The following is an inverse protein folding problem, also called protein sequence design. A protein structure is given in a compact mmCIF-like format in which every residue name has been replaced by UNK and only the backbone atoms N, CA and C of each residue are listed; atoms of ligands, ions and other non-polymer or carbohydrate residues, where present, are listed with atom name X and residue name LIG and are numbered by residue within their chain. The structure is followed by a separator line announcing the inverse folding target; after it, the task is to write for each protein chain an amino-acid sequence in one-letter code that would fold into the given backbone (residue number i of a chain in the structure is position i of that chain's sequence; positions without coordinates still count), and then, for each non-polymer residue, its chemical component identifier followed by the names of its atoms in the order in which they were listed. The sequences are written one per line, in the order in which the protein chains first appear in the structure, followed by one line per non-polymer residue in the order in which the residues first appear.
data_IF_826092376342
#
_entry.id   IF_826092376342
#
_cell.length_a   1.000
_cell.length_b   1.000
_cell.length_c   1.000
_cell.angle_alpha   90.00
_cell.angle_beta   90.00
_cell.angle_gamma   90.00
#
_symmetry.space_group_name_H-M   'P 1'
#
loop_
_entity.id
_entity.type
_entity.pdbx_description
1 polymer ?
#
# COMPACT_ATOMS: atom_id res chain seq x y z
N UNK A 1 -16.48 -5.40 -0.68
CA UNK A 1 -16.54 -5.64 0.65
C UNK A 1 -15.04 -6.50 0.87
N UNK A 2 -13.82 -6.06 1.59
CA UNK A 2 -12.46 -7.11 1.36
C UNK A 2 -12.66 -7.36 2.68
N UNK A 3 -12.71 -8.90 3.05
CA UNK A 3 -12.73 -9.87 3.90
C UNK A 3 -11.66 -10.16 4.29
N UNK A 4 -10.94 -9.37 4.86
CA UNK A 4 -9.49 -9.45 5.69
C UNK A 4 -9.99 -9.19 7.17
N UNK A 5 -10.21 -10.49 7.78
CA UNK A 5 -10.48 -10.61 9.35
C UNK A 5 -9.16 -10.44 9.65
N UNK A 6 -8.72 -9.27 10.20
CA UNK A 6 -7.74 -9.01 11.23
C UNK A 6 -7.53 -10.03 12.10
N UNK A 7 -6.83 -10.90 12.33
CA UNK A 7 -6.86 -12.17 13.01
C UNK A 7 -6.59 -14.09 13.11
N UNK A 8 -7.01 -13.76 11.49
CA UNK A 8 -6.45 -15.12 10.76
C UNK A 8 -4.97 -15.17 10.34
N UNK A 9 -4.32 -16.52 11.04
CA UNK A 9 -2.87 -16.41 11.44
C UNK A 9 -2.07 -15.69 9.78
N UNK A 10 -1.73 -14.66 10.00
CA UNK A 10 -0.88 -14.34 8.95
C UNK A 10 -0.91 -12.76 8.17
N UNK A 11 -2.27 -11.93 9.12
CA UNK A 11 -2.51 -10.59 8.71
C UNK A 11 -2.58 -9.73 9.53
N UNK A 12 -1.65 -8.78 9.68
CA UNK A 12 -1.67 -7.43 10.80
C UNK A 12 -2.25 -6.59 10.30
N UNK A 13 -2.75 -5.57 10.64
CA UNK A 13 -2.95 -4.52 10.53
C UNK A 13 -2.67 -3.10 11.69
N UNK A 14 -1.45 -2.34 10.72
CA UNK A 14 -1.45 -1.37 11.70
C UNK A 14 -1.71 0.28 11.26
N UNK A 15 -2.56 1.23 12.01
CA UNK A 15 -2.49 2.09 11.70
C UNK A 15 -1.23 3.01 11.51
N UNK A 16 -1.32 4.08 10.37
CA UNK A 16 0.65 4.30 10.41
C UNK A 16 -0.12 5.78 10.17
N UNK A 17 0.20 6.96 10.40
CA UNK A 17 -0.02 8.35 9.97
C UNK A 17 0.24 8.56 8.75
N UNK A 18 -0.37 9.80 7.51
CA UNK A 18 0.12 10.32 6.25
C UNK A 18 1.34 10.78 6.53
N UNK A 19 1.85 11.49 7.24
CA UNK A 19 2.78 12.38 7.11
C UNK A 19 4.51 11.56 7.72
N UNK A 20 3.83 10.27 8.27
CA UNK A 20 5.09 9.39 8.68
C UNK A 20 5.38 8.30 7.60
N UNK A 21 4.76 8.29 6.91
CA UNK A 21 4.61 7.43 5.32
C UNK A 21 5.20 7.71 4.48
N UNK A 22 4.94 9.73 4.13
CA UNK A 22 5.48 10.50 3.14
C UNK A 22 6.83 10.05 2.89
N UNK A 23 7.88 9.58 3.59
CA UNK A 23 9.45 9.24 4.01
C UNK A 23 9.70 8.38 3.12
N UNK A 24 8.80 7.09 2.97
CA UNK A 24 8.79 6.01 2.85
C UNK A 24 8.07 5.48 1.48
N UNK A 25 7.33 6.25 0.68
CA UNK A 25 6.82 6.30 -0.39
C UNK A 25 7.31 6.83 -1.32
N UNK A 26 9.10 7.28 -1.46
CA UNK A 26 9.62 8.29 -2.50
C UNK A 26 8.84 9.05 -3.36
N UNK A 27 9.25 8.33 -4.77
CA UNK A 27 8.78 8.52 -5.95
C UNK A 27 7.24 8.60 -6.34
N UNK A 28 6.16 7.82 -5.11
CA UNK A 28 4.71 7.31 -5.27
C UNK A 28 4.33 8.64 -4.53
N UNK A 29 4.40 9.05 -4.12
CA UNK A 29 4.06 10.15 -3.45
C UNK A 29 3.86 11.78 -4.26
N UNK A 30 2.92 12.32 -4.30
CA UNK A 30 2.38 13.65 -4.60
C UNK A 30 1.63 14.49 -3.95
N UNK A 31 1.89 15.84 -4.07
CA UNK A 31 0.71 16.64 -3.76
C UNK A 31 -0.61 17.06 -3.92
N UNK A 32 -1.50 16.71 -2.90
CA UNK A 32 -2.88 16.38 -2.84
C UNK A 32 -3.19 14.71 -2.64
N UNK A 33 -2.42 14.09 -2.57
CA UNK A 33 -2.73 12.21 -2.56
C UNK A 33 -3.88 12.45 -2.19
N UNK A 34 -5.02 11.90 -2.36
CA UNK A 34 -6.23 11.05 -1.80
C UNK A 34 -5.81 9.81 -0.99
N UNK A 35 -4.83 9.04 -1.38
CA UNK A 35 -4.75 7.54 -0.31
C UNK A 35 -3.38 7.77 -0.01
N UNK A 36 -3.24 6.90 0.70
CA UNK A 36 -1.61 6.31 1.19
C UNK A 36 -0.90 5.69 -0.52
N UNK A 37 -0.13 5.97 -0.73
CA UNK A 37 1.04 4.61 -1.81
C UNK A 37 1.37 3.92 -1.47
N UNK A 38 2.08 3.52 0.21
CA UNK A 38 2.11 2.13 0.26
C UNK A 38 1.11 1.61 0.77
N UNK A 39 1.22 0.63 0.06
CA UNK A 39 -0.35 -0.65 0.53
C UNK A 39 0.30 -2.00 1.66
N UNK A 40 1.07 -2.41 1.53
CA UNK A 40 1.26 -3.72 2.54
C UNK A 40 2.62 -4.27 2.75
N UNK A 41 3.13 -4.80 3.51
CA UNK A 41 4.28 -5.42 3.54
C UNK A 41 4.00 -7.00 3.32
N UNK A 42 4.24 -7.47 2.67
CA UNK A 42 4.37 -8.81 2.36
C UNK A 42 5.94 -9.46 2.67
N UNK A 43 5.85 -10.76 3.63
CA UNK A 43 7.11 -11.20 4.24
C UNK A 43 6.70 -12.66 4.08
N UNK A 44 7.20 -13.52 4.32
CA UNK A 44 7.77 -15.08 4.20
C UNK A 44 8.66 -15.15 5.08
N UNK A 45 8.51 -16.47 6.61
CA UNK A 45 8.78 -16.13 7.57
C UNK A 45 9.01 -17.88 7.28
N UNK A 46 10.33 -18.43 7.95
CA UNK A 46 10.62 -19.67 7.63
C UNK A 46 11.42 -20.16 9.05
N UNK A 47 10.77 -20.08 10.36
CA UNK A 47 11.70 -20.95 11.43
C UNK A 47 12.83 -21.85 11.37
N UNK A 48 12.71 -22.97 10.17
CA UNK A 48 13.44 -23.66 9.97
C UNK A 48 14.78 -23.15 9.48
N UNK A 49 14.64 -22.28 8.92
CA UNK A 49 16.02 -21.59 8.21
C UNK A 49 16.30 -20.08 9.00
N UNK A 50 15.97 -19.67 9.98
CA UNK A 50 15.68 -19.15 10.95
C UNK A 50 15.78 -17.54 9.93
N UNK A 51 14.96 -17.61 8.98
CA UNK A 51 14.87 -16.18 7.65
C UNK A 51 13.43 -15.77 7.74
N UNK A 52 13.44 -14.35 7.58
CA UNK A 52 12.57 -13.74 6.68
C UNK A 52 12.91 -12.78 5.64
N UNK A 53 12.23 -13.07 4.45
CA UNK A 53 12.09 -12.15 3.38
C UNK A 53 11.22 -11.51 3.37
N UNK A 54 11.12 -10.02 2.74
CA UNK A 54 9.54 -9.61 2.35
C UNK A 54 9.54 -8.28 1.36
N UNK A 55 9.12 -7.62 1.41
CA UNK A 55 8.75 -6.54 0.33
C UNK A 55 7.57 -5.52 0.97
N UNK A 56 7.80 -4.67 0.73
CA UNK A 56 6.86 -3.19 0.95
C UNK A 56 6.62 -3.05 -0.34
N UNK A 57 5.23 -3.34 -0.49
CA UNK A 57 4.14 -2.74 -1.58
C UNK A 57 3.58 -1.63 -1.77
N UNK A 58 3.95 -1.33 -2.67
CA UNK A 58 3.28 0.23 -3.08
C UNK A 58 1.89 0.63 -4.35
N UNK A 59 1.91 1.27 -4.46
CA UNK A 59 0.58 1.46 -5.74
C UNK A 59 0.44 3.12 -6.14
N UNK A 60 0.90 2.80 -7.15
CA UNK A 60 1.10 4.12 -8.27
C UNK A 60 -0.14 4.87 -8.67
N UNK A 61 -0.90 5.50 -7.89
CA UNK A 61 -1.78 6.38 -7.75
C UNK A 61 -1.32 7.29 -8.93
N UNK A 62 -0.50 7.54 -8.90
CA UNK A 62 0.20 9.11 -10.14
C UNK A 62 -0.36 8.45 -11.69
N UNK A 63 -0.02 7.10 -11.77
CA UNK A 63 0.62 6.30 -13.18
C UNK A 63 -1.43 6.37 -13.41
N UNK A 64 -2.04 5.44 -12.47
CA UNK A 64 -3.53 5.43 -12.65
C UNK A 64 -4.10 6.60 -12.94
N UNK A 65 -3.86 7.98 -12.21
CA UNK A 65 -4.88 8.64 -12.28
C UNK A 65 -4.15 9.26 -13.69
N UNK A 66 -3.28 9.13 -13.92
CA UNK A 66 -2.74 9.89 -15.56
C UNK A 66 -2.99 8.85 -16.70
N UNK A 67 -3.01 6.96 -16.75
CA UNK A 67 -3.94 6.38 -17.18
C UNK A 67 -5.43 6.16 -17.73
N UNK A 68 -6.17 6.47 -16.89
CA UNK A 68 -7.72 6.54 -16.54
C UNK A 68 -8.13 7.70 -16.54
N UNK A 69 -7.46 9.15 -16.60
CA UNK A 69 -8.16 10.64 -16.85
C UNK A 69 -9.19 10.83 -15.00
N UNK A 70 -8.80 10.26 -14.72
CA UNK A 70 -9.58 10.46 -13.66
C UNK A 70 -8.60 11.63 -12.46
N UNK A 71 -9.09 12.43 -12.12
CA UNK A 71 -8.50 13.45 -11.12
C UNK A 71 -8.60 13.15 -9.95
N UNK A 72 -7.48 13.24 -9.43
CA UNK A 72 -6.99 13.06 -8.16
C UNK A 72 -8.17 13.50 -6.86
N UNK A 73 -8.40 15.02 -7.22
CA UNK A 73 -9.41 15.83 -6.28
C UNK A 73 -10.23 15.18 -6.04
N UNK A 74 -11.06 14.58 -6.96
CA UNK A 74 -12.40 13.53 -7.57
C UNK A 74 -12.49 12.84 -7.12
N UNK A 75 -11.23 12.17 -6.49
CA UNK A 75 -10.91 10.47 -6.01
C UNK A 75 -11.21 10.70 -4.26
N UNK A 76 -11.35 11.51 -3.60
CA UNK A 76 -11.22 12.33 -2.73
C UNK A 76 -11.74 13.51 -2.60
N UNK A 77 -13.11 13.78 -2.72
CA UNK A 77 -13.51 14.83 -3.35
C UNK A 77 -13.77 15.81 -1.56
N UNK A 78 -13.93 17.30 -1.13
CA UNK A 78 -14.11 17.68 -0.54
C UNK A 78 -15.51 17.57 0.07
N UNK A 79 -15.95 16.89 1.17
CA UNK A 79 -16.96 16.52 1.30
C UNK A 79 -17.09 14.82 1.40
N UNK A 80 -16.66 14.68 0.89
CA UNK A 80 -16.75 13.11 0.50
C UNK A 80 -17.77 12.04 -0.02
N UNK A 81 -18.39 11.22 0.72
CA UNK A 81 -19.07 10.43 0.10
C UNK A 81 -20.82 10.86 -0.58
N UNK A 82 -20.84 12.10 -0.08
CA UNK A 82 -22.06 13.18 -0.46
C UNK A 82 -21.82 13.94 -1.82
N UNK A 83 -20.18 13.70 -1.93
CA UNK A 83 -20.05 15.13 -3.43
C UNK A 83 -20.16 13.55 -4.33
N UNK A 84 -21.05 14.07 -5.53
CA UNK A 84 -21.00 12.69 -6.46
C UNK A 84 -19.75 12.07 -6.72
N UNK A 85 -19.00 13.16 -7.33
CA UNK A 85 -17.20 12.84 -7.82
C UNK A 85 -16.75 11.76 -6.85
N UNK A 86 -17.37 11.50 -5.65
CA UNK A 86 -16.64 10.26 -4.90
C UNK A 86 -16.55 8.99 -5.73
N UNK A 87 -18.21 8.78 -6.05
CA UNK A 87 -18.35 7.53 -6.58
C UNK A 87 -18.08 7.52 -7.94
N UNK A 88 -18.72 8.80 -8.85
CA UNK A 88 -17.80 8.77 -10.25
C UNK A 88 -16.54 8.80 -10.40
N UNK A 89 -15.36 9.38 -9.54
CA UNK A 89 -14.23 8.75 -10.01
C UNK A 89 -13.86 6.96 -10.17
N UNK A 90 -14.36 7.10 -8.56
CA UNK A 90 -14.43 5.28 -8.46
C UNK A 90 -14.58 4.64 -9.51
N UNK A 91 -15.72 4.42 -9.50
CA UNK A 91 -16.34 3.98 -10.64
C UNK A 91 -15.72 3.85 -12.08
N UNK A 92 -15.33 5.04 -12.58
CA UNK A 92 -14.22 5.21 -13.85
C UNK A 92 -13.14 4.56 -13.36
N UNK A 93 -12.35 4.92 -12.42
CA UNK A 93 -10.70 4.32 -12.23
C UNK A 93 -11.49 2.67 -11.75
N UNK A 94 -12.43 1.95 -11.62
CA UNK A 94 -12.57 0.47 -11.28
C UNK A 94 -12.67 -0.48 -12.86
N UNK A 95 -13.55 1.03 -13.48
CA UNK A 95 -14.08 0.06 -14.71
C UNK A 95 -12.87 -0.29 -15.75
N UNK A 96 -12.11 0.90 -15.76
CA UNK A 96 -10.65 1.26 -16.25
C UNK A 96 -9.46 0.04 -16.23
N UNK A 97 -9.53 -0.42 -14.85
CA UNK A 97 -9.15 -1.17 -14.11
C UNK A 97 -9.36 -2.66 -14.39
N UNK A 98 -10.77 -2.85 -14.33
CA UNK A 98 -11.35 -3.90 -14.64
C UNK A 98 -11.38 -4.44 -16.25
N UNK A 99 -11.39 -3.67 -17.12
CA UNK A 99 -11.16 -3.79 -18.92
C UNK A 99 -9.63 -4.48 -19.19
N UNK A 100 -8.69 -4.32 -17.86
CA UNK A 100 -7.47 -3.82 -18.43
C UNK A 100 -6.78 -5.37 -18.27
N UNK A 101 -5.98 -5.96 -19.21
CA UNK A 101 -5.18 -7.25 -18.77
C UNK A 101 -4.25 -6.96 -17.10
N UNK A 102 -4.04 -8.35 -16.74
CA UNK A 102 -3.06 -8.89 -15.74
C UNK A 102 -2.00 -8.01 -15.39
N UNK A 103 -1.28 -7.71 -16.70
CA UNK A 103 -0.11 -7.45 -17.01
C UNK A 103 0.05 -5.97 -16.48
N UNK A 104 -0.97 -5.36 -17.35
CA UNK A 104 -1.59 -3.80 -17.49
C UNK A 104 -1.99 -3.37 -15.77
N UNK A 105 -2.46 -4.30 -15.02
CA UNK A 105 -2.79 -4.01 -13.64
C UNK A 105 -1.77 -4.13 -12.78
N UNK A 106 -0.75 -5.19 -13.09
CA UNK A 106 -0.01 -4.90 -12.18
C UNK A 106 1.42 -4.29 -12.52
N UNK A 107 1.83 -3.09 -13.32
CA UNK A 107 2.80 -2.03 -13.81
C UNK A 107 2.38 -0.95 -12.78
N UNK A 108 0.75 -0.91 -12.10
CA UNK A 108 1.25 0.48 -10.80
C UNK A 108 1.29 -0.69 -9.58
N UNK A 109 1.38 -1.81 -9.22
CA UNK A 109 2.23 -2.56 -8.07
C UNK A 109 3.59 -1.95 -7.90
N UNK A 110 4.02 -1.85 -7.36
CA UNK A 110 5.52 -1.37 -7.37
C UNK A 110 5.91 -2.07 -6.05
N UNK A 111 7.35 -2.71 -6.05
CA UNK A 111 8.16 -2.95 -4.96
C UNK A 111 9.26 -1.57 -4.38
N UNK A 112 8.30 -1.04 -3.07
CA UNK A 112 9.21 -0.01 -2.57
C UNK A 112 10.67 -0.41 -1.94
N UNK A 113 10.31 -1.09 -1.16
CA UNK A 113 11.58 -1.78 -0.41
C UNK A 113 11.72 -3.57 -0.44
N UNK A 114 12.67 -3.92 -1.03
CA UNK A 114 12.59 -5.40 -0.43
C UNK A 114 13.50 -5.81 0.95
N UNK A 115 13.49 -6.16 1.94
CA UNK A 115 14.36 -6.69 2.70
C UNK A 115 14.66 -8.33 3.28
N UNK A 116 15.52 -8.07 3.89
CA UNK A 116 15.92 -10.13 3.86
C UNK A 116 16.50 -9.73 5.57
N UNK A 117 15.74 -11.13 6.18
CA UNK A 117 17.11 -11.04 7.76
C UNK A 117 17.25 -12.29 8.40
N UNK A 118 16.34 -12.28 9.89
CA UNK A 118 16.41 -12.93 10.52
C UNK A 118 14.91 -13.84 10.99
N UNK A 119 14.50 -14.29 11.29
CA UNK A 119 12.83 -14.68 11.57
C UNK A 119 12.37 -13.96 12.40
N UNK A 120 13.16 -13.31 13.56
CA UNK A 120 12.58 -12.67 14.61
C UNK A 120 12.41 -11.14 14.38
N UNK A 121 12.83 -10.83 12.74
CA UNK A 121 12.50 -9.44 12.62
C UNK A 121 10.76 -9.28 12.39
N UNK A 122 10.04 -10.15 12.04
CA UNK A 122 8.77 -10.31 11.47
C UNK A 122 7.99 -10.35 13.26
N UNK A 123 8.87 -10.68 14.15
CA UNK A 123 7.82 -10.16 15.44
C UNK A 123 8.30 -8.87 15.80
N UNK A 124 9.43 -8.11 15.55
CA UNK A 124 9.41 -6.75 15.56
C UNK A 124 8.99 -6.10 14.38
N UNK A 125 8.66 -6.29 13.26
CA UNK A 125 7.52 -5.42 12.33
C UNK A 125 5.76 -5.66 12.75
N UNK A 126 5.44 -6.35 13.83
CA UNK A 126 4.24 -7.10 14.10
C UNK A 126 4.24 -6.08 15.69
N UNK A 127 5.39 -5.77 16.41
CA UNK A 127 4.73 -5.97 17.57
C UNK A 127 4.03 -4.11 17.80
N UNK A 128 3.17 -4.27 18.74
CA UNK A 128 2.80 -3.45 19.28
C UNK A 128 3.59 -2.10 19.69
N UNK A 129 3.02 -0.42 19.49
CA UNK A 129 4.08 0.86 19.04
C UNK A 129 5.03 0.45 18.34
N UNK A 130 5.02 -0.64 17.49
CA UNK A 130 6.67 -0.50 16.53
C UNK A 130 6.06 0.79 15.33
N UNK A 131 6.92 1.44 14.69
CA UNK A 131 6.05 2.11 13.24
C UNK A 131 7.12 0.56 12.49
N UNK A 132 6.65 0.01 11.67
CA UNK A 132 7.02 -1.20 11.02
C UNK A 132 7.58 -0.70 10.00
N UNK A 133 7.64 0.68 9.17
CA UNK A 133 8.67 0.85 7.83
C UNK A 133 9.59 1.20 8.74
N UNK A 134 9.84 2.26 9.61
CA UNK A 134 11.06 2.55 10.49
C UNK A 134 11.78 0.95 10.62
N UNK A 135 11.45 -0.32 10.67
CA UNK A 135 12.13 -1.18 11.39
C UNK A 135 12.88 -1.52 9.88
N UNK A 136 12.24 -1.94 8.82
CA UNK A 136 12.23 -2.15 7.79
C UNK A 136 13.51 -1.14 6.77
N UNK A 137 13.34 0.39 7.48
CA UNK A 137 13.86 1.34 6.51
C UNK A 137 16.03 0.78 7.37
N UNK A 138 15.74 0.50 8.47
CA UNK A 138 16.94 0.15 8.60
C UNK A 138 17.68 -0.83 8.68
N UNK A 139 17.02 -1.71 7.79
CA UNK A 139 17.74 -3.14 7.29
C UNK A 139 18.22 -2.46 6.18
N UNK A 140 19.85 -3.15 5.99
CA UNK A 140 20.41 -3.00 4.90
C UNK A 140 20.19 -4.37 4.04
#
# INVERSE_FOLDING_TARGET
MYDATVGKNGIFAKSVGKEKLKKYAGDLWFEGMPLSPILAIAMRVSKNSNSCEGVVIGFDWKSLFRDTGVNHRDFAPQGGKPNPAYFVSRATASIKLASMNLDDKLKYVRDIKKFFGQAAIAQKITSEGTEPYAVIWSMQ
#
